data_IF_275295253505
#
_entry.id   IF_275295253505
#
_cell.length_a   1.000
_cell.length_b   1.000
_cell.length_c   1.000
_cell.angle_alpha   90.00
_cell.angle_beta   90.00
_cell.angle_gamma   90.00
#
_symmetry.space_group_name_H-M   'P 1'
#
loop_
_entity.id
_entity.type
_entity.pdbx_description
1 polymer ?
#
# COMPACT_ATOMS: atom_id res chain seq x y z
N UNK A 1 33.10 23.73 -12.72
CA UNK A 1 32.39 23.13 -11.80
C UNK A 1 31.35 21.60 -11.56
N UNK A 2 30.13 21.58 -12.29
CA UNK A 2 29.35 20.69 -12.45
C UNK A 2 29.94 19.41 -12.68
N UNK A 3 30.58 18.92 -13.61
CA UNK A 3 31.73 18.06 -14.15
C UNK A 3 32.57 17.21 -12.49
N UNK A 4 33.46 18.17 -11.79
CA UNK A 4 33.76 17.95 -11.19
C UNK A 4 32.89 17.32 -9.36
N UNK A 5 31.89 17.85 -9.33
CA UNK A 5 30.72 17.44 -8.59
C UNK A 5 30.57 16.39 -9.19
N UNK A 6 30.26 15.75 -10.55
CA UNK A 6 29.91 14.71 -10.95
C UNK A 6 30.51 13.86 -10.05
N UNK A 7 32.02 13.54 -10.90
CA UNK A 7 33.07 12.70 -10.58
C UNK A 7 33.26 12.21 -9.22
N UNK A 8 33.35 13.44 -8.40
CA UNK A 8 33.33 13.28 -6.73
C UNK A 8 31.88 12.53 -5.91
N UNK A 9 30.41 12.65 -7.23
CA UNK A 9 29.23 11.79 -6.23
C UNK A 9 29.42 10.28 -6.73
N UNK A 10 30.61 10.07 -7.87
CA UNK A 10 30.88 8.88 -8.36
C UNK A 10 32.11 7.79 -8.00
N UNK A 11 32.47 8.90 -6.87
CA UNK A 11 33.85 8.53 -6.07
C UNK A 11 35.07 8.30 -7.88
N UNK A 12 35.00 8.63 -8.66
CA UNK A 12 35.66 8.42 -9.18
C UNK A 12 37.40 9.18 -9.03
N UNK A 13 38.52 8.78 -9.54
CA UNK A 13 39.85 9.18 -9.23
C UNK A 13 39.59 10.48 -10.25
N UNK A 14 40.20 11.74 -9.71
CA UNK A 14 40.17 13.09 -9.74
C UNK A 14 41.41 13.43 -9.58
N UNK A 15 42.51 14.34 -10.66
CA UNK A 15 43.25 15.38 -10.20
C UNK A 15 42.67 16.55 -10.72
N UNK A 16 42.94 17.85 -9.52
CA UNK A 16 42.67 18.99 -10.06
C UNK A 16 44.11 19.62 -9.85
N UNK A 17 44.00 20.59 -11.32
CA UNK A 17 44.98 21.51 -11.74
C UNK A 17 44.80 23.07 -11.61
N UNK A 18 45.38 23.73 -11.20
CA UNK A 18 45.33 25.27 -11.17
C UNK A 18 46.24 26.18 -11.21
N UNK A 19 46.01 27.04 -11.89
CA UNK A 19 47.14 27.74 -12.34
C UNK A 19 47.61 28.64 -10.44
N UNK A 20 49.18 28.74 -10.67
CA UNK A 20 50.14 29.78 -9.34
C UNK A 20 48.91 31.25 -9.27
N UNK A 21 48.41 32.01 -10.11
CA UNK A 21 47.89 33.48 -10.16
C UNK A 21 46.51 33.63 -9.80
N UNK A 22 45.74 32.26 -9.98
CA UNK A 22 44.73 32.81 -9.43
C UNK A 22 44.07 32.50 -8.48
N UNK A 23 43.04 33.33 -7.62
CA UNK A 23 42.70 32.98 -6.09
C UNK A 23 42.07 31.46 -6.26
N UNK A 24 41.86 30.62 -5.00
CA UNK A 24 41.17 29.38 -5.14
C UNK A 24 39.80 30.06 -5.12
N UNK A 25 38.92 29.02 -5.65
CA UNK A 25 37.45 29.35 -5.42
C UNK A 25 36.75 28.55 -3.85
N UNK A 26 36.19 29.39 -3.31
CA UNK A 26 35.58 28.97 -1.82
C UNK A 26 35.33 27.45 -2.04
N UNK A 27 34.16 26.65 -2.89
CA UNK A 27 34.22 25.03 -2.44
C UNK A 27 35.01 24.50 -2.73
N UNK A 28 36.32 24.87 -3.72
CA UNK A 28 37.52 23.98 -4.06
C UNK A 28 38.36 24.08 -2.88
N UNK A 29 38.97 25.04 -3.08
CA UNK A 29 40.11 25.66 -1.88
C UNK A 29 40.49 24.41 -1.04
N UNK A 30 40.09 23.32 -0.34
CA UNK A 30 40.56 22.70 1.03
C UNK A 30 41.03 21.40 -0.27
N UNK A 31 40.11 21.55 -1.19
CA UNK A 31 40.47 20.28 -2.56
C UNK A 31 42.32 20.18 -2.65
N UNK A 32 42.67 18.95 -2.30
CA UNK A 32 44.11 19.29 -2.76
C UNK A 32 44.61 19.60 -4.19
N UNK A 33 44.95 20.30 -4.98
CA UNK A 33 45.22 20.75 -6.28
C UNK A 33 46.71 20.79 -6.79
N UNK A 34 47.09 20.57 -8.00
CA UNK A 34 48.37 21.09 -8.58
C UNK A 34 48.45 21.44 -9.31
N UNK A 35 49.40 22.81 -8.65
CA UNK A 35 49.67 24.22 -9.21
C UNK A 35 50.30 24.05 -10.81
N UNK A 36 49.89 24.68 -11.75
CA UNK A 36 50.17 24.80 -13.15
C UNK A 36 50.99 26.36 -13.15
N UNK A 37 52.49 26.20 -13.50
CA UNK A 37 53.50 27.43 -13.75
C UNK A 37 52.19 28.17 -14.53
N UNK A 38 51.92 29.91 -14.48
CA UNK A 38 51.25 30.45 -15.22
C UNK A 38 52.52 31.01 -16.25
N UNK A 39 53.67 31.14 -16.24
CA UNK A 39 54.92 31.89 -16.49
C UNK A 39 55.14 30.52 -17.87
N UNK A 40 54.50 29.72 -17.91
CA UNK A 40 55.28 28.70 -19.18
C UNK A 40 56.53 28.62 -19.31
N UNK A 41 57.65 28.98 -18.35
CA UNK A 41 58.42 28.25 -18.68
C UNK A 41 58.84 27.06 -18.57
N UNK A 42 59.70 26.26 -19.31
CA UNK A 42 60.73 25.26 -19.85
C UNK A 42 60.40 24.41 -18.91
N UNK A 43 61.70 24.75 -18.00
CA UNK A 43 62.04 24.36 -16.57
C UNK A 43 61.11 23.65 -15.58
N UNK A 44 60.02 24.68 -15.27
CA UNK A 44 58.88 24.55 -14.41
C UNK A 44 57.81 23.89 -15.45
N UNK A 45 57.52 23.64 -17.00
CA UNK A 45 56.71 22.73 -17.08
C UNK A 45 56.86 21.33 -17.29
N UNK A 46 58.77 21.58 -17.01
CA UNK A 46 59.15 19.54 -17.20
C UNK A 46 58.75 18.95 -15.44
N UNK A 47 59.16 19.89 -14.77
CA UNK A 47 58.70 19.37 -13.39
C UNK A 47 57.41 19.07 -13.11
N UNK A 48 56.57 19.88 -13.53
CA UNK A 48 54.69 19.72 -13.55
C UNK A 48 54.10 18.46 -14.41
N UNK A 49 55.28 18.05 -15.46
CA UNK A 49 54.78 17.02 -16.44
C UNK A 49 55.36 15.39 -15.33
N UNK A 50 56.38 15.68 -14.87
CA UNK A 50 57.04 14.71 -13.88
C UNK A 50 56.13 14.31 -12.70
N UNK A 51 56.11 15.65 -11.84
CA UNK A 51 54.71 15.87 -11.02
C UNK A 51 53.38 14.98 -11.13
N UNK A 52 52.40 15.94 -12.12
CA UNK A 52 51.16 15.31 -12.50
C UNK A 52 51.48 13.85 -13.16
N UNK A 53 52.60 13.31 -13.83
CA UNK A 53 52.37 11.81 -14.22
C UNK A 53 52.44 10.74 -12.80
N UNK A 54 53.28 11.52 -11.42
CA UNK A 54 53.78 10.56 -10.58
C UNK A 54 51.96 10.89 -10.04
N UNK A 55 51.64 12.34 -9.54
CA UNK A 55 50.10 11.95 -9.01
C UNK A 55 49.14 11.47 -9.58
N UNK A 56 48.86 11.38 -10.69
CA UNK A 56 47.99 10.58 -11.55
C UNK A 56 48.31 9.02 -11.53
N UNK A 57 49.56 8.24 -11.70
CA UNK A 57 50.04 7.21 -10.90
C UNK A 57 49.26 6.49 -9.33
N UNK A 58 49.71 7.16 -9.26
CA UNK A 58 49.25 7.40 -6.81
C UNK A 58 47.74 7.26 -7.35
N UNK A 59 47.18 8.23 -7.77
CA UNK A 59 45.54 8.39 -7.75
C UNK A 59 44.85 7.12 -8.56
N UNK A 60 45.62 6.46 -9.40
CA UNK A 60 45.18 5.48 -10.31
C UNK A 60 44.88 3.82 -8.98
N UNK A 61 46.51 3.73 -8.46
CA UNK A 61 46.76 3.33 -7.70
C UNK A 61 46.14 2.69 -6.48
N UNK A 62 46.19 3.96 -5.86
CA UNK A 62 45.05 4.30 -4.85
C UNK A 62 43.61 3.63 -4.77
N UNK A 63 43.04 4.17 -6.28
CA UNK A 63 41.51 4.02 -6.40
C UNK A 63 41.46 2.41 -6.76
N UNK A 64 42.55 1.55 -7.58
CA UNK A 64 42.87 0.55 -7.43
C UNK A 64 42.46 -0.52 -6.30
N UNK A 65 43.34 -0.25 -5.25
CA UNK A 65 43.74 -0.82 -3.89
C UNK A 65 42.39 -1.08 -3.16
N UNK A 66 41.45 0.33 -3.09
CA UNK A 66 40.01 1.11 -2.56
C UNK A 66 38.57 1.64 -3.45
N UNK A 67 38.34 0.69 -3.98
CA UNK A 67 37.78 1.56 -4.88
C UNK A 67 36.31 2.09 -4.58
N UNK A 68 36.00 2.10 -3.53
CA UNK A 68 35.45 2.31 -2.26
C UNK A 68 35.78 3.71 -1.49
N UNK A 69 37.00 3.89 -1.76
CA UNK A 69 37.34 5.52 -1.53
C UNK A 69 37.32 6.77 -1.93
N UNK A 70 36.80 7.20 -0.67
CA UNK A 70 36.20 8.56 -1.44
C UNK A 70 37.47 9.37 -1.75
N UNK A 71 37.80 10.46 -2.98
CA UNK A 71 38.82 10.96 -3.65
C UNK A 71 39.08 11.90 -2.77
N UNK A 72 38.00 12.79 -2.39
CA UNK A 72 38.15 14.14 -1.64
C UNK A 72 38.12 13.44 -0.12
N UNK A 73 37.18 12.95 0.55
CA UNK A 73 36.80 12.53 2.09
C UNK A 73 38.48 12.39 2.36
N UNK A 74 38.76 11.33 1.97
CA UNK A 74 40.65 11.53 2.42
C UNK A 74 41.09 12.78 3.05
N UNK A 75 41.08 13.86 2.10
CA UNK A 75 41.65 14.83 2.11
C UNK A 75 41.09 16.03 3.91
N UNK A 76 39.85 16.26 3.38
CA UNK A 76 39.27 16.33 4.83
C UNK A 76 39.52 15.81 6.13
N UNK A 77 39.65 14.72 6.18
CA UNK A 77 39.80 13.98 7.40
C UNK A 77 39.43 12.41 7.17
N UNK A 78 39.68 11.82 8.48
CA UNK A 78 39.60 10.28 8.54
C UNK A 78 37.76 9.86 9.25
N UNK A 79 37.23 9.89 7.89
CA UNK A 79 35.51 10.23 8.23
C UNK A 79 35.17 8.93 7.88
N UNK A 80 34.81 8.31 8.60
CA UNK A 80 34.38 6.81 8.28
C UNK A 80 32.77 6.64 7.81
N UNK A 81 32.76 6.99 6.71
CA UNK A 81 31.23 6.91 6.15
C UNK A 81 30.59 5.50 6.56
N UNK A 82 29.77 6.05 7.47
CA UNK A 82 28.52 5.13 7.63
C UNK A 82 27.75 4.73 7.00
N UNK A 83 28.35 3.87 5.93
CA UNK A 83 27.71 3.04 5.32
C UNK A 83 25.89 2.56 5.86
N UNK A 84 24.57 3.38 5.63
CA UNK A 84 23.52 2.94 6.31
C UNK A 84 23.82 1.32 5.69
N UNK A 85 23.07 0.83 6.86
CA UNK A 85 23.32 -0.87 6.68
C UNK A 85 21.63 -1.23 6.76
N UNK A 86 21.73 -0.58 4.73
CA UNK A 86 20.65 -1.34 4.20
C UNK A 86 20.28 -2.68 4.07
N UNK A 87 19.65 -3.19 4.80
CA UNK A 87 19.32 -4.60 5.10
C UNK A 87 18.97 -5.57 3.67
N UNK A 88 20.36 -5.84 3.03
CA UNK A 88 19.76 -6.29 1.72
C UNK A 88 19.14 -7.23 2.41
N UNK A 89 17.98 -7.02 1.25
CA UNK A 89 16.59 -8.03 1.68
C UNK A 89 16.82 -9.21 1.00
N UNK A 90 17.19 -10.28 1.86
CA UNK A 90 17.76 -12.17 1.06
C UNK A 90 16.65 -12.12 -0.05
N UNK A 91 17.12 -12.71 -0.53
CA UNK A 91 15.63 -13.43 -1.70
C UNK A 91 15.02 -14.15 -0.68
N UNK A 92 14.96 -15.03 0.28
CA UNK A 92 14.17 -15.44 0.94
C UNK A 92 13.43 -14.39 1.61
N UNK A 93 14.16 -12.92 2.48
CA UNK A 93 13.08 -12.22 2.59
C UNK A 93 11.99 -11.50 1.65
N UNK A 94 12.41 -11.39 0.55
CA UNK A 94 11.78 -11.26 -0.87
C UNK A 94 10.39 -11.69 -0.88
N UNK A 95 11.13 -13.19 -1.05
CA UNK A 95 9.62 -14.13 -1.02
C UNK A 95 8.81 -14.27 0.08
N UNK A 96 9.69 -13.85 1.52
CA UNK A 96 8.66 -13.67 2.72
C UNK A 96 7.61 -12.85 2.27
N UNK A 97 8.07 -11.52 2.17
CA UNK A 97 6.69 -10.19 1.74
C UNK A 97 5.91 -10.71 0.99
N UNK A 98 6.18 -11.44 -0.41
CA UNK A 98 5.49 -11.45 -1.38
C UNK A 98 4.14 -12.87 -0.85
N UNK A 99 4.84 -13.50 0.15
CA UNK A 99 3.72 -14.48 0.26
C UNK A 99 2.89 -13.35 1.92
N UNK A 100 3.69 -12.26 2.52
CA UNK A 100 2.11 -11.90 3.22
C UNK A 100 1.81 -11.11 2.15
N UNK A 101 2.03 -10.63 1.48
CA UNK A 101 1.02 -9.86 0.62
C UNK A 101 0.05 -10.76 -0.27
N UNK A 102 0.20 -11.76 -0.75
CA UNK A 102 -0.61 -12.92 -1.19
C UNK A 102 -1.36 -13.20 -0.37
N UNK A 103 -1.03 -13.69 1.32
CA UNK A 103 -1.98 -14.01 2.34
C UNK A 103 -2.78 -12.51 2.29
N UNK A 104 -2.72 -11.44 2.18
CA UNK A 104 -3.75 -10.21 2.59
C UNK A 104 -4.40 -10.23 1.84
N UNK A 105 -4.15 -9.85 0.45
CA UNK A 105 -4.80 -10.53 -0.84
C UNK A 105 -6.18 -11.38 -0.48
N UNK A 106 -5.37 -12.70 -0.37
CA UNK A 106 -6.41 -13.95 0.02
C UNK A 106 -7.52 -13.93 0.92
N UNK A 107 -6.63 -12.97 2.18
CA UNK A 107 -7.76 -12.73 3.46
C UNK A 107 -8.73 -11.74 3.00
N UNK A 108 -8.61 -10.82 2.22
CA UNK A 108 -9.39 -9.37 2.05
C UNK A 108 -10.83 -10.12 1.04
N UNK A 109 -9.85 -10.86 -0.31
CA UNK A 109 -10.49 -11.62 -0.97
C UNK A 109 -11.82 -12.52 -0.32
N UNK A 110 -11.32 -13.10 0.54
CA UNK A 110 -12.20 -14.05 1.18
C UNK A 110 -13.36 -13.17 2.27
N UNK A 111 -12.96 -12.44 3.37
CA UNK A 111 -14.08 -11.61 3.56
C UNK A 111 -14.82 -10.95 2.36
N UNK A 112 -14.57 -10.46 1.39
CA UNK A 112 -15.72 -9.68 0.37
C UNK A 112 -16.13 -11.01 0.09
N UNK A 113 -15.75 -12.15 -0.40
CA UNK A 113 -16.69 -13.37 -0.26
C UNK A 113 -18.20 -13.21 0.65
N UNK A 114 -17.61 -13.68 1.72
CA UNK A 114 -18.49 -13.52 2.93
C UNK A 114 -19.69 -12.61 3.01
N UNK A 115 -19.25 -11.28 3.04
CA UNK A 115 -20.10 -9.99 2.64
C UNK A 115 -21.00 -10.34 1.59
N UNK A 116 -20.89 -11.05 0.01
CA UNK A 116 -21.42 -11.33 -0.81
C UNK A 116 -22.10 -12.25 -0.53
N UNK A 117 -21.79 -13.02 0.73
CA UNK A 117 -23.01 -14.52 1.07
C UNK A 117 -23.69 -13.29 2.43
N UNK A 118 -23.03 -12.26 3.17
CA UNK A 118 -24.47 -12.06 3.90
C UNK A 118 -24.42 -10.39 3.50
N UNK A 119 -24.59 -10.05 2.19
CA UNK A 119 -25.73 -9.31 1.64
C UNK A 119 -27.11 -9.13 2.03
N UNK A 120 -27.12 -7.64 3.26
CA UNK A 120 -28.60 -7.79 4.02
C UNK A 120 -29.87 -8.75 4.01
N UNK A 121 -29.49 -9.76 4.09
CA UNK A 121 -31.00 -10.57 4.14
C UNK A 121 -32.08 -9.79 5.32
N UNK A 122 -32.06 -8.70 4.67
CA UNK A 122 -33.46 -7.74 5.17
C UNK A 122 -34.77 -8.46 5.20
N UNK A 123 -34.89 -9.31 5.74
CA UNK A 123 -36.40 -10.28 5.67
C UNK A 123 -37.24 -9.30 6.44
N UNK A 124 -38.40 -8.53 5.94
CA UNK A 124 -39.50 -7.41 6.10
C UNK A 124 -40.24 -8.67 7.39
N UNK A 125 -40.24 -8.64 8.39
CA UNK A 125 -41.23 -9.24 9.79
C UNK A 125 -42.33 -8.56 9.55
N UNK A 126 -43.55 -9.70 8.98
CA UNK A 126 -44.52 -9.35 9.44
C UNK A 126 -45.31 -10.07 10.07
N UNK A 127 -46.75 -9.53 10.93
CA UNK A 127 -47.27 -10.33 11.98
C UNK A 127 -49.18 -10.30 11.43
N UNK A 128 -49.31 -11.17 11.59
CA UNK A 128 -50.97 -11.59 11.02
C UNK A 128 -51.75 -12.48 12.19
N UNK A 129 -52.97 -12.12 12.36
CA UNK A 129 -53.70 -12.83 13.12
C UNK A 129 -54.38 -14.30 13.00
N UNK A 130 -53.92 -15.16 13.44
CA UNK A 130 -54.23 -16.84 13.46
C UNK A 130 -55.23 -16.68 12.50
N UNK A 131 -56.20 -16.18 12.78
CA UNK A 131 -57.74 -16.65 12.78
C UNK A 131 -57.45 -16.35 10.77
N UNK A 132 -56.92 -15.46 10.49
CA UNK A 132 -56.78 -15.21 8.69
C UNK A 132 -56.20 -16.43 8.00
N UNK A 133 -55.42 -17.63 8.83
CA UNK A 133 -55.09 -18.68 7.92
C UNK A 133 -55.66 -19.88 8.10
N UNK A 134 -56.43 -19.87 8.93
CA UNK A 134 -57.07 -21.48 9.51
C UNK A 134 -56.64 -21.51 11.65
N UNK A 135 -57.46 -22.48 11.55
CA UNK A 135 -57.65 -23.30 12.75
C UNK A 135 -56.41 -23.66 13.44
N UNK A 136 -55.66 -24.80 12.48
CA UNK A 136 -54.67 -25.60 12.75
C UNK A 136 -53.61 -25.24 12.44
N UNK A 137 -52.37 -25.42 13.23
CA UNK A 137 -50.92 -25.13 12.82
C UNK A 137 -50.57 -25.71 10.82
N UNK A 138 -51.23 -26.38 10.39
CA UNK A 138 -50.36 -26.99 9.80
C UNK A 138 -51.63 -26.51 8.26
N UNK A 139 -53.22 -26.19 8.23
CA UNK A 139 -53.97 -25.24 7.62
C UNK A 139 -52.86 -23.67 7.25
N UNK A 140 -52.38 -23.32 8.70
CA UNK A 140 -51.94 -22.26 8.51
C UNK A 140 -50.63 -22.14 7.79
N UNK A 141 -49.63 -23.11 8.12
CA UNK A 141 -48.72 -23.66 7.22
C UNK A 141 -48.90 -23.50 5.64
N UNK A 142 -49.81 -24.22 5.39
CA UNK A 142 -50.03 -24.53 3.77
C UNK A 142 -50.92 -23.24 3.33
N UNK A 143 -51.27 -22.32 4.12
CA UNK A 143 -52.02 -20.98 3.65
C UNK A 143 -50.86 -20.30 3.46
N UNK A 144 -50.36 -20.04 4.10
CA UNK A 144 -48.80 -19.03 3.91
C UNK A 144 -48.06 -19.58 3.55
N UNK A 145 -47.78 -20.39 2.94
CA UNK A 145 -46.41 -21.34 2.00
C UNK A 145 -47.03 -21.48 0.87
N UNK A 146 -48.78 -21.07 0.36
CA UNK A 146 -49.22 -20.95 -0.85
C UNK A 146 -48.75 -19.78 -1.83
N UNK A 147 -48.18 -18.52 -1.16
CA UNK A 147 -47.68 -17.45 -2.28
C UNK A 147 -45.66 -17.68 -1.91
N UNK A 148 -45.89 -17.66 -3.17
CA UNK A 148 -44.16 -18.07 -3.39
C UNK A 148 -43.15 -16.61 -2.84
N UNK A 149 -42.28 -16.87 -2.46
CA UNK A 149 -41.24 -15.91 -1.53
C UNK A 149 -41.50 -15.58 -0.37
N UNK A 150 -42.62 -16.20 0.50
CA UNK A 150 -42.53 -16.15 1.79
C UNK A 150 -42.46 -17.45 2.69
N UNK A 151 -41.58 -17.10 3.94
CA UNK A 151 -41.28 -18.01 5.11
C UNK A 151 -42.01 -17.59 6.44
N UNK A 152 -42.87 -18.84 6.92
CA UNK A 152 -42.79 -19.14 8.26
C UNK A 152 -42.40 -19.20 9.52
N UNK A 153 -42.52 -17.95 10.07
CA UNK A 153 -40.98 -17.60 11.19
C UNK A 153 -41.74 -18.51 12.82
N UNK A 154 -42.47 -18.40 13.15
CA UNK A 154 -43.67 -19.22 14.08
C UNK A 154 -44.90 -18.56 14.36
N UNK A 155 -45.87 -19.45 15.22
CA UNK A 155 -47.00 -19.51 14.97
C UNK A 155 -47.33 -19.68 16.54
N UNK A 156 -47.61 -18.34 17.26
CA UNK A 156 -48.22 -18.15 18.24
C UNK A 156 -49.97 -18.54 18.61
N UNK A 157 -50.64 -18.13 19.86
CA UNK A 157 -51.52 -18.59 20.20
C UNK A 157 -52.74 -17.52 19.42
N UNK A 158 -52.50 -16.59 19.11
CA UNK A 158 -53.11 -15.00 18.17
C UNK A 158 -52.69 -14.73 17.11
N UNK A 159 -51.31 -14.95 16.90
CA UNK A 159 -50.46 -14.42 15.49
C UNK A 159 -49.83 -15.38 15.15
N UNK A 160 -49.34 -15.15 13.72
CA UNK A 160 -48.35 -15.98 12.56
C UNK A 160 -47.54 -15.10 11.94
N UNK A 161 -46.04 -15.52 12.40
CA UNK A 161 -44.84 -14.49 12.17
C UNK A 161 -44.74 -14.81 10.41
N UNK A 162 -44.32 -13.68 9.92
CA UNK A 162 -44.20 -13.82 8.60
C UNK A 162 -43.22 -13.17 7.80
N UNK A 163 -42.09 -13.76 7.01
CA UNK A 163 -40.94 -13.49 6.55
C UNK A 163 -40.98 -13.47 5.11
N UNK A 164 -40.50 -12.35 4.74
CA UNK A 164 -40.56 -11.70 3.42
C UNK A 164 -39.39 -11.24 2.57
N UNK A 165 -38.96 -11.25 1.22
CA UNK A 165 -37.92 -10.51 1.11
C UNK A 165 -38.44 -8.87 0.16
N UNK A 166 -39.70 -8.40 0.00
CA UNK A 166 -39.76 -7.27 -0.53
C UNK A 166 -41.76 -7.58 0.22
N UNK A 167 -42.00 -6.26 0.26
CA UNK A 167 -43.68 -5.90 0.42
C UNK A 167 -44.74 -6.55 -0.36
N UNK A 168 -44.62 -7.34 -1.69
CA UNK A 168 -45.20 -7.69 -2.45
C UNK A 168 -46.09 -9.19 -2.65
N UNK A 169 -44.77 -9.92 -1.99
CA UNK A 169 -45.57 -11.28 -1.78
C UNK A 169 -46.98 -10.62 -0.46
N UNK A 170 -45.89 -9.95 0.66
CA UNK A 170 -46.84 -9.95 1.57
C UNK A 170 -48.37 -9.22 1.48
N UNK A 171 -48.30 -7.96 0.10
CA UNK A 171 -49.66 -7.57 -0.20
C UNK A 171 -50.72 -8.31 -1.29
N UNK A 172 -49.92 -9.72 -1.37
CA UNK A 172 -50.16 -10.48 -2.38
C UNK A 172 -51.43 -11.77 -1.12
N UNK A 173 -50.70 -12.32 0.13
CA UNK A 173 -51.02 -12.86 1.06
C UNK A 173 -52.06 -11.91 1.95
N UNK A 174 -52.20 -10.69 2.04
CA UNK A 174 -52.44 -10.19 2.82
C UNK A 174 -54.39 -10.30 2.11
N UNK A 175 -54.05 -9.60 0.57
CA UNK A 175 -55.22 -9.62 -0.32
C UNK A 175 -56.18 -11.22 -0.60
N UNK A 176 -54.96 -12.35 -0.41
CA UNK A 176 -55.82 -13.64 -0.91
C UNK A 176 -56.73 -13.88 0.62
N UNK A 177 -56.23 -13.53 1.59
CA UNK A 177 -57.03 -14.00 3.08
C UNK A 177 -57.70 -12.97 3.75
N UNK A 178 -57.59 -11.82 3.16
CA UNK A 178 -58.69 -10.42 4.08
C UNK A 178 -60.20 -11.02 3.58
N UNK A 179 -60.44 -11.62 2.99
CA UNK A 179 -61.99 -12.12 2.52
C UNK A 179 -62.76 -12.97 3.43
N UNK A 180 -61.99 -13.67 4.57
CA UNK A 180 -62.71 -14.57 5.62
C UNK A 180 -62.96 -14.19 6.77
N UNK A 181 -62.69 -12.38 7.15
CA UNK A 181 -63.16 -12.01 8.11
C UNK A 181 -64.33 -11.28 8.01
N UNK A 182 -65.26 -11.71 7.37
CA UNK A 182 -66.95 -10.99 7.96
C UNK A 182 -67.31 -11.06 9.48
N UNK A 183 -67.33 -10.75 10.53
CA UNK A 183 -68.67 -10.74 11.56
C UNK A 183 -67.78 -11.49 12.74
N UNK A 184 -67.07 -10.62 13.34
CA UNK A 184 -67.41 -10.35 15.12
C UNK A 184 -66.60 -9.07 15.19
N UNK A 185 -67.06 -8.44 16.23
CA UNK A 185 -66.69 -7.03 16.94
C UNK A 185 -65.54 -5.83 16.00
N UNK A 186 -66.15 -5.36 15.04
CA UNK A 186 -66.13 -4.12 15.02
C UNK A 186 -66.21 -3.30 16.31
N UNK A 187 -65.33 -2.87 17.27
CA UNK A 187 -65.38 -2.02 18.34
C UNK A 187 -64.28 -0.71 18.31
N UNK A 188 -64.60 -0.07 17.24
CA UNK A 188 -63.91 0.87 17.32
C UNK A 188 -64.88 2.32 17.64
N UNK A 189 -64.86 2.84 18.36
CA UNK A 189 -65.34 3.95 19.21
C UNK A 189 -64.20 4.67 19.27
N UNK A 190 -63.42 6.12 18.96
CA UNK A 190 -63.14 7.20 19.28
C UNK A 190 -61.99 6.99 19.59
#
# INVERSE_FOLDING_TARGET
MFELGMRIAFDKPVVIIKDNATQYCFDSGTIEHLEYPKDMRYSEIEKFKALLKQKIENTIDHHKSNPEASPILNSFGSFTAIKPNLPEMSEADLFKSDLQEIKYLLAKSLRNQDDLWNGTTNWIKEQFPKEMFGSTDDEIFANVTSVPGIKVEGVDDKYVYVLARTTTPLKILFRKFRTGVSQNSLGLND
#
